data_IF_144431028548
#
_entry.id   IF_144431028548
#
_cell.length_a   1.000
_cell.length_b   1.000
_cell.length_c   1.000
_cell.angle_alpha   90.00
_cell.angle_beta   90.00
_cell.angle_gamma   90.00
#
_symmetry.space_group_name_H-M   'P 1'
#
loop_
_entity.id
_entity.type
_entity.pdbx_description
1 polymer ?
#
# COMPACT_ATOMS: atom_id res chain seq x y z
N UNK A 1 -0.23 -41.17 -29.98
CA UNK A 1 0.22 -40.50 -28.65
C UNK A 1 0.09 -39.37 -28.32
N UNK A 2 -0.21 -38.59 -29.33
CA UNK A 2 -0.67 -36.84 -28.99
C UNK A 2 -1.84 -36.70 -27.96
N UNK A 3 -3.05 -37.15 -27.93
CA UNK A 3 -4.57 -36.31 -27.30
C UNK A 3 -4.58 -36.98 -26.27
N UNK A 4 -3.70 -37.94 -25.48
CA UNK A 4 -3.43 -38.25 -23.89
C UNK A 4 -2.92 -36.69 -22.83
N UNK A 5 -1.85 -36.60 -24.07
CA UNK A 5 -1.08 -35.68 -23.27
C UNK A 5 -1.51 -33.51 -23.81
N UNK A 6 -2.53 -33.81 -24.73
CA UNK A 6 -3.16 -32.31 -25.13
C UNK A 6 -4.36 -32.46 -23.85
N UNK A 7 -5.25 -33.73 -23.40
CA UNK A 7 -6.42 -33.83 -22.62
C UNK A 7 -5.80 -33.30 -20.95
N UNK A 8 -4.48 -34.03 -20.95
CA UNK A 8 -3.93 -34.02 -19.17
C UNK A 8 -3.80 -32.34 -19.32
N UNK A 9 -3.20 -31.82 -20.55
CA UNK A 9 -2.49 -30.16 -20.11
C UNK A 9 -3.99 -29.19 -20.45
N UNK A 10 -4.94 -29.79 -20.72
CA UNK A 10 -6.00 -28.79 -20.81
C UNK A 10 -7.04 -28.81 -19.27
N UNK A 11 -7.24 -30.33 -18.62
CA UNK A 11 -7.61 -30.25 -17.46
C UNK A 11 -6.95 -29.14 -16.60
N UNK A 12 -5.39 -29.74 -16.42
CA UNK A 12 -4.78 -29.05 -15.88
C UNK A 12 -5.20 -27.32 -15.62
N UNK A 13 -4.90 -26.84 -17.22
CA UNK A 13 -5.49 -25.16 -17.29
C UNK A 13 -6.88 -24.81 -16.42
N UNK A 14 -7.95 -26.04 -16.64
CA UNK A 14 -9.06 -25.47 -16.10
C UNK A 14 -9.41 -25.57 -14.91
N UNK A 15 -8.50 -26.52 -14.07
CA UNK A 15 -8.52 -26.67 -12.90
C UNK A 15 -7.35 -25.25 -12.15
N UNK A 16 -6.47 -24.72 -12.65
CA UNK A 16 -5.81 -23.52 -12.46
C UNK A 16 -7.09 -22.46 -12.69
N UNK A 17 -7.76 -22.63 -13.68
CA UNK A 17 -8.32 -21.17 -13.72
C UNK A 17 -9.28 -21.21 -13.10
N UNK A 18 -10.48 -22.42 -12.59
CA UNK A 18 -11.41 -22.51 -11.45
C UNK A 18 -10.56 -22.41 -10.30
N UNK A 19 -9.36 -22.27 -9.93
CA UNK A 19 -8.53 -22.11 -8.19
C UNK A 19 -8.40 -20.39 -8.94
N UNK A 20 -8.31 -19.72 -9.50
CA UNK A 20 -8.03 -18.12 -9.68
C UNK A 20 -9.45 -17.77 -9.35
N UNK A 21 -10.21 -18.10 -10.06
CA UNK A 21 -11.41 -17.42 -9.74
C UNK A 21 -12.05 -18.16 -8.88
N UNK A 22 -11.87 -18.40 -7.83
CA UNK A 22 -12.53 -18.58 -6.14
C UNK A 22 -11.48 -17.75 -5.66
N UNK A 23 -9.91 -17.76 -5.89
CA UNK A 23 -9.65 -17.04 -5.03
C UNK A 23 -9.73 -15.14 -5.53
N UNK A 24 -10.45 -14.74 -6.78
CA UNK A 24 -10.71 -13.60 -6.90
C UNK A 24 -12.17 -13.78 -6.51
N UNK A 25 -13.25 -14.18 -6.17
CA UNK A 25 -14.39 -13.88 -5.26
C UNK A 25 -14.03 -13.56 -3.91
N UNK A 26 -13.18 -14.34 -3.83
CA UNK A 26 -12.75 -14.76 -2.19
C UNK A 26 -12.19 -13.15 -2.33
N UNK A 27 -11.40 -12.51 -3.30
CA UNK A 27 -11.21 -10.94 -2.24
C UNK A 27 -12.22 -9.98 -2.61
N UNK A 28 -13.16 -10.09 -3.46
CA UNK A 28 -14.05 -9.15 -3.31
C UNK A 28 -14.74 -9.52 -2.17
N UNK A 29 -15.46 -10.90 -1.75
CA UNK A 29 -15.95 -10.99 -0.20
C UNK A 29 -15.16 -10.01 0.62
N UNK A 30 -13.68 -10.49 1.01
CA UNK A 30 -13.60 -9.49 1.75
C UNK A 30 -13.27 -8.29 2.08
N UNK A 31 -12.90 -8.22 0.82
CA UNK A 31 -13.20 -6.54 0.88
C UNK A 31 -14.48 -5.54 0.84
N UNK A 32 -15.64 -6.46 0.91
CA UNK A 32 -16.93 -6.39 0.89
C UNK A 32 -17.09 -6.09 2.78
N UNK A 33 -16.72 -7.15 3.20
CA UNK A 33 -16.60 -7.12 4.38
C UNK A 33 -15.70 -6.56 5.10
N UNK A 34 -14.33 -5.94 4.90
CA UNK A 34 -13.72 -5.12 5.51
C UNK A 34 -14.62 -3.58 5.43
N UNK A 35 -15.31 -3.26 3.99
CA UNK A 35 -16.19 -2.09 4.11
C UNK A 35 -17.40 -2.04 5.03
N UNK A 36 -17.92 -3.31 5.07
CA UNK A 36 -19.19 -3.43 5.99
C UNK A 36 -18.98 -3.90 7.52
N UNK A 37 -17.91 -4.22 8.11
CA UNK A 37 -17.50 -4.60 9.14
C UNK A 37 -15.95 -3.94 9.82
N UNK A 38 -16.13 -2.58 9.10
CA UNK A 38 -14.51 -1.90 9.46
C UNK A 38 -14.92 -1.17 10.87
N UNK A 39 -13.83 -1.89 11.76
CA UNK A 39 -13.90 -1.37 13.22
C UNK A 39 -12.82 0.21 13.30
N UNK A 40 -12.45 0.75 12.23
CA UNK A 40 -12.04 1.79 11.72
C UNK A 40 -13.19 3.10 12.34
N UNK A 41 -12.95 3.77 13.13
CA UNK A 41 -13.98 5.23 13.79
C UNK A 41 -14.53 5.59 12.12
N UNK A 42 -15.44 6.17 11.99
CA UNK A 42 -15.94 7.12 10.91
C UNK A 42 -15.30 7.90 10.85
N UNK A 43 -14.16 7.34 9.45
CA UNK A 43 -13.59 8.74 8.88
C UNK A 43 -13.86 9.94 9.37
N UNK A 44 -13.19 10.38 9.32
CA UNK A 44 -13.24 12.12 9.32
C UNK A 44 -13.04 12.52 7.82
N UNK A 45 -14.18 12.72 7.77
CA UNK A 45 -14.58 13.11 5.98
C UNK A 45 -13.38 14.49 5.84
N UNK A 46 -12.72 14.22 4.66
CA UNK A 46 -11.52 15.31 4.08
C UNK A 46 -12.20 16.67 3.64
N UNK A 47 -13.16 17.42 4.68
CA UNK A 47 -13.99 18.22 4.90
C UNK A 47 -13.15 19.15 3.86
N UNK A 48 -12.20 19.44 3.69
CA UNK A 48 -11.19 19.89 2.54
C UNK A 48 -11.32 19.30 1.37
N UNK A 49 -11.85 19.60 0.23
CA UNK A 49 -12.51 19.27 -0.74
C UNK A 49 -10.61 18.99 -1.57
N UNK A 50 -9.87 18.64 -1.31
CA UNK A 50 -8.30 18.56 -1.78
C UNK A 50 -8.27 18.38 -2.88
N UNK A 51 -8.13 19.22 -3.96
CA UNK A 51 -7.98 19.35 -5.31
C UNK A 51 -7.09 18.22 -6.10
N UNK A 52 -7.24 17.36 -6.43
CA UNK A 52 -6.70 16.07 -6.90
C UNK A 52 -6.68 15.97 -8.27
N UNK A 53 -6.14 16.62 -9.13
CA UNK A 53 -6.85 17.07 -10.60
C UNK A 53 -5.95 15.68 -11.38
N UNK A 54 -5.21 15.15 -10.73
CA UNK A 54 -4.33 14.28 -11.38
C UNK A 54 -4.92 12.44 -11.18
N UNK A 55 -5.58 12.25 -9.62
CA UNK A 55 -6.18 11.81 -9.06
C UNK A 55 -7.67 11.29 -9.65
N UNK A 56 -8.25 12.21 -9.82
CA UNK A 56 -9.68 12.51 -9.86
C UNK A 56 -10.27 11.77 -10.91
N UNK A 57 -9.43 12.14 -12.15
CA UNK A 57 -9.96 11.38 -13.29
C UNK A 57 -10.16 10.27 -13.88
N UNK A 58 -8.82 9.56 -13.05
CA UNK A 58 -8.93 8.22 -12.38
C UNK A 58 -10.49 7.71 -11.72
N UNK A 59 -10.59 8.32 -10.58
CA UNK A 59 -11.54 8.09 -9.36
C UNK A 59 -13.28 8.28 -10.25
N UNK A 60 -13.46 9.45 -11.08
CA UNK A 60 -14.36 9.72 -12.52
C UNK A 60 -14.92 8.67 -12.75
N UNK A 61 -13.59 8.47 -13.69
CA UNK A 61 -13.85 7.53 -14.82
C UNK A 61 -14.02 5.87 -14.92
N UNK A 62 -12.72 5.73 -13.98
CA UNK A 62 -13.19 4.46 -13.16
C UNK A 62 -13.50 3.72 -12.45
N UNK A 63 -13.74 4.56 -11.45
CA UNK A 63 -14.77 4.47 -10.28
C UNK A 63 -13.85 4.14 -8.87
N UNK A 64 -14.91 3.12 -7.82
CA UNK A 64 -13.52 2.79 -6.81
C UNK A 64 -12.53 1.75 -6.90
N UNK A 65 -12.50 1.21 -8.02
CA UNK A 65 -11.65 0.08 -8.55
C UNK A 65 -10.54 0.64 -9.51
N UNK A 66 -10.73 1.62 -9.94
CA UNK A 66 -9.70 2.06 -10.53
C UNK A 66 -8.14 2.65 -10.01
N UNK A 67 -8.52 3.12 -8.52
CA UNK A 67 -7.82 3.64 -7.60
C UNK A 67 -7.03 2.02 -7.01
N UNK A 68 -7.69 1.23 -6.67
CA UNK A 68 -7.10 0.01 -6.41
C UNK A 68 -6.06 -0.79 -6.89
N UNK A 69 -6.81 -0.71 -8.61
CA UNK A 69 -6.07 -1.14 -9.54
C UNK A 69 -4.67 -0.28 -10.05
N UNK A 70 -4.58 0.88 -9.65
CA UNK A 70 -3.51 1.75 -9.39
C UNK A 70 -2.51 1.61 -8.28
N UNK A 71 -3.13 1.46 -7.29
CA UNK A 71 -2.11 1.68 -6.04
C UNK A 71 -1.95 0.18 -5.28
N UNK A 72 -2.80 -0.68 -5.15
CA UNK A 72 -2.98 -1.62 -4.69
C UNK A 72 -4.11 -1.56 -3.26
N UNK A 73 -4.56 -0.44 -3.05
CA UNK A 73 -5.55 -0.05 -2.06
C UNK A 73 -6.29 0.31 -2.66
N UNK A 74 -7.73 0.24 -1.68
CA UNK A 74 -8.79 0.59 -1.97
C UNK A 74 -8.79 1.90 -1.69
N UNK A 75 -9.60 2.65 -2.43
CA UNK A 75 -9.99 4.15 -1.60
C UNK A 75 -10.37 4.56 -0.29
N UNK A 76 -10.74 4.22 0.58
CA UNK A 76 -10.72 3.65 1.86
C UNK A 76 -9.22 3.58 2.69
N UNK A 77 -8.84 2.72 2.33
CA UNK A 77 -7.19 2.39 2.66
C UNK A 77 -6.59 3.17 1.99
N UNK A 78 -6.58 3.84 1.46
CA UNK A 78 -5.65 5.00 0.55
C UNK A 78 -5.70 6.33 1.30
N UNK A 79 -6.86 6.48 1.29
CA UNK A 79 -7.52 8.07 2.45
C UNK A 79 -6.83 7.56 3.81
N UNK A 80 -6.69 6.54 4.21
CA UNK A 80 -6.84 6.30 5.62
C UNK A 80 -4.51 6.71 5.80
N UNK A 81 -4.66 5.80 5.04
CA UNK A 81 -2.90 6.17 4.84
C UNK A 81 -2.08 7.49 4.33
N UNK A 82 -3.35 8.07 3.49
CA UNK A 82 -3.38 9.85 3.16
C UNK A 82 -3.06 10.51 4.45
N UNK A 83 -4.10 10.28 5.20
CA UNK A 83 -4.67 11.05 6.68
C UNK A 83 -3.62 10.87 7.61
N UNK A 84 -2.97 9.51 7.53
CA UNK A 84 -1.77 9.42 9.02
C UNK A 84 -0.27 10.06 7.98
N UNK A 85 -0.42 10.44 7.07
CA UNK A 85 0.85 11.37 6.65
C UNK A 85 0.58 12.78 6.08
N UNK A 86 -0.17 13.33 6.11
CA UNK A 86 -0.67 14.61 5.54
C UNK A 86 -0.16 15.55 6.52
N UNK A 87 0.08 15.81 7.57
CA UNK A 87 0.11 16.88 8.40
C UNK A 87 2.00 16.90 7.71
N UNK A 88 2.59 15.29 7.85
CA UNK A 88 3.82 15.36 7.58
C UNK A 88 4.22 16.50 5.95
N UNK A 89 3.21 15.41 5.07
CA UNK A 89 3.35 15.97 3.40
C UNK A 89 3.37 17.74 3.50
N UNK A 90 2.30 18.17 4.35
CA UNK A 90 1.60 19.61 4.46
C UNK A 90 3.32 20.31 4.96
N UNK A 91 3.54 19.95 5.94
CA UNK A 91 4.67 20.75 6.16
C UNK A 91 5.63 20.97 5.54
N UNK A 92 6.23 19.80 4.72
CA UNK A 92 7.42 19.34 4.43
C UNK A 92 7.36 19.64 2.90
N UNK A 93 6.39 19.13 1.77
CA UNK A 93 6.12 19.03 0.32
C UNK A 93 6.68 20.39 -0.25
N UNK A 94 6.82 21.32 -0.14
CA UNK A 94 7.27 22.50 -0.44
C UNK A 94 8.71 22.95 0.06
N UNK A 95 9.21 22.43 0.96
CA UNK A 95 10.21 22.93 2.10
C UNK A 95 11.60 22.99 0.90
N UNK A 96 12.42 24.01 0.94
CA UNK A 96 13.83 23.93 0.39
C UNK A 96 13.30 24.02 -1.30
N UNK A 97 12.34 23.73 -1.86
CA UNK A 97 12.22 24.01 -3.60
C UNK A 97 11.86 25.66 -3.31
N UNK A 98 12.79 26.02 -4.34
CA UNK A 98 12.71 27.35 -5.07
C UNK A 98 11.19 27.87 -5.23
N UNK A 99 10.75 27.19 -6.76
CA UNK A 99 9.32 27.39 -6.94
C UNK A 99 8.66 25.97 -6.48
N UNK A 100 7.29 26.41 -5.79
CA UNK A 100 6.33 25.50 -5.32
C UNK A 100 5.78 24.43 -6.53
N UNK A 101 5.85 23.28 -5.96
CA UNK A 101 5.45 22.29 -6.79
C UNK A 101 4.06 22.65 -7.77
N UNK A 102 3.68 22.11 -8.79
CA UNK A 102 2.32 22.51 -9.60
C UNK A 102 1.63 21.47 -9.27
N UNK A 103 2.17 19.72 -8.98
CA UNK A 103 1.68 19.19 -8.33
C UNK A 103 1.24 19.37 -6.74
N UNK A 104 -0.27 18.94 -7.11
CA UNK A 104 -0.70 18.83 -5.32
C UNK A 104 -0.08 17.57 -4.66
N UNK A 105 -0.22 17.84 -3.14
CA UNK A 105 0.48 17.00 -2.18
C UNK A 105 -0.09 14.89 -2.60
N UNK A 106 -1.18 15.46 -2.25
CA UNK A 106 -2.28 14.52 -2.56
C UNK A 106 -2.06 13.41 -3.77
N UNK A 107 -1.97 14.46 -4.94
CA UNK A 107 -1.83 13.56 -6.23
C UNK A 107 -0.44 13.39 -6.54
N UNK A 108 0.62 13.73 -5.79
CA UNK A 108 2.28 13.77 -5.56
C UNK A 108 2.07 12.23 -5.02
N UNK A 109 1.49 12.03 -4.10
CA UNK A 109 1.52 10.99 -3.23
C UNK A 109 0.39 9.94 -3.83
N UNK A 110 -0.54 9.64 -4.72
CA UNK A 110 -1.23 8.98 -5.67
C UNK A 110 0.02 8.42 -6.69
N UNK A 111 0.85 9.37 -7.33
CA UNK A 111 1.73 9.19 -8.32
C UNK A 111 3.05 8.41 -8.09
N UNK A 112 3.45 8.92 -6.60
CA UNK A 112 4.44 7.80 -5.83
C UNK A 112 3.80 6.23 -5.44
N UNK A 113 2.54 6.29 -5.16
CA UNK A 113 2.05 4.53 -4.93
C UNK A 113 1.84 4.08 -6.23
N UNK A 114 1.52 4.73 -7.36
CA UNK A 114 1.51 3.79 -8.47
C UNK A 114 2.95 3.50 -9.25
N UNK A 115 3.46 4.48 -8.95
CA UNK A 115 4.99 4.30 -10.01
C UNK A 115 5.46 3.32 -9.05
N UNK A 116 5.39 2.78 -7.78
CA UNK A 116 5.94 1.99 -6.69
C UNK A 116 5.27 0.34 -7.23
N UNK A 117 3.90 0.41 -7.71
CA UNK A 117 3.12 -0.70 -7.92
C UNK A 117 3.61 -1.00 -9.43
N UNK A 118 3.31 -0.26 -10.45
CA UNK A 118 3.48 -0.73 -11.69
C UNK A 118 4.33 -0.66 -12.45
N UNK A 119 5.67 -0.06 -11.36
CA UNK A 119 7.04 -0.31 -11.96
C UNK A 119 7.28 0.23 -13.32
N UNK A 120 8.27 0.15 -14.06
CA UNK A 120 8.96 0.52 -15.75
C UNK A 120 9.63 1.30 -15.34
N UNK A 121 9.33 2.42 -16.39
CA UNK A 121 10.02 3.52 -17.22
C UNK A 121 9.71 4.54 -16.52
N UNK A 122 10.25 5.98 -16.29
CA UNK A 122 9.53 7.01 -15.71
C UNK A 122 8.61 7.40 -16.74
N UNK A 123 9.41 7.27 -18.36
CA UNK A 123 8.70 7.90 -19.31
C UNK A 123 6.93 7.39 -19.27
N UNK A 124 7.18 5.91 -18.94
CA UNK A 124 5.99 4.99 -19.05
C UNK A 124 4.92 5.68 -18.25
N UNK A 125 5.72 6.23 -17.14
CA UNK A 125 4.46 6.31 -15.54
C UNK A 125 4.06 7.80 -15.70
N UNK A 126 5.17 8.87 -16.66
CA UNK A 126 4.87 10.10 -16.90
C UNK A 126 3.85 10.22 -17.59
N UNK A 127 3.70 9.40 -18.59
CA UNK A 127 2.68 9.59 -20.39
C UNK A 127 1.13 8.81 -19.26
N UNK A 128 1.12 8.30 -18.34
CA UNK A 128 -0.34 7.97 -18.01
C UNK A 128 -1.13 10.03 -16.90
N UNK A 129 0.00 10.62 -16.54
CA UNK A 129 -0.41 11.48 -15.83
C UNK A 129 -0.35 12.96 -16.72
N UNK A 130 -0.06 12.55 -18.29
CA UNK A 130 0.68 13.93 -19.38
C UNK A 130 1.47 14.57 -18.65
N UNK A 131 2.38 14.04 -17.96
CA UNK A 131 3.62 15.09 -17.42
C UNK A 131 4.47 14.61 -17.97
N UNK A 132 5.89 15.79 -18.05
CA UNK A 132 6.97 15.59 -18.38
C UNK A 132 7.82 14.36 -17.94
N UNK A 133 8.39 13.74 -18.57
CA UNK A 133 9.12 12.98 -17.67
C UNK A 133 9.97 13.53 -16.48
N UNK A 134 10.45 14.46 -17.01
CA UNK A 134 11.23 15.54 -15.96
C UNK A 134 10.67 15.83 -15.03
N UNK A 135 9.56 16.47 -15.09
CA UNK A 135 8.82 16.44 -13.91
C UNK A 135 8.09 15.50 -12.60
N UNK A 136 7.77 14.46 -13.17
CA UNK A 136 6.90 13.32 -12.94
C UNK A 136 8.12 12.71 -12.08
N UNK A 137 9.56 12.21 -12.73
CA UNK A 137 10.73 12.02 -11.84
C UNK A 137 10.92 13.12 -10.82
N UNK A 138 10.85 14.05 -10.71
CA UNK A 138 11.25 14.94 -9.93
C UNK A 138 10.55 15.00 -8.59
N UNK A 139 9.33 15.20 -8.88
CA UNK A 139 7.94 15.12 -8.13
C UNK A 139 8.19 13.83 -7.36
N UNK A 140 8.14 12.77 -7.91
CA UNK A 140 7.62 11.05 -7.33
C UNK A 140 9.04 11.05 -6.62
N UNK A 141 10.28 11.55 -7.05
CA UNK A 141 11.86 11.10 -6.14
C UNK A 141 11.75 12.34 -4.88
N UNK A 142 11.88 13.51 -5.53
CA UNK A 142 11.67 14.37 -3.84
C UNK A 142 10.49 13.86 -3.17
N UNK A 143 9.62 13.56 -3.20
CA UNK A 143 8.23 13.21 -2.28
C UNK A 143 8.48 11.88 -1.61
N UNK A 144 9.22 10.46 -2.37
CA UNK A 144 10.22 9.28 -1.24
C UNK A 144 11.15 9.61 -0.40
N UNK A 145 11.93 10.83 -0.93
CA UNK A 145 13.18 11.52 -0.24
C UNK A 145 12.45 12.22 0.92
N UNK A 146 11.19 12.70 1.28
CA UNK A 146 10.82 13.66 2.17
C UNK A 146 9.88 12.50 3.15
N UNK A 147 9.48 11.55 2.72
CA UNK A 147 8.47 10.31 3.11
C UNK A 147 9.34 9.72 3.80
N UNK A 148 10.14 8.99 3.27
CA UNK A 148 11.17 7.59 3.89
C UNK A 148 11.47 7.90 5.17
N UNK A 149 11.72 8.91 5.61
CA UNK A 149 12.49 9.47 7.25
C UNK A 149 11.38 8.84 7.92
N UNK A 150 10.24 9.37 7.68
CA UNK A 150 8.80 9.35 8.59
C UNK A 150 8.31 8.32 8.50
N UNK A 151 8.13 7.36 7.38
CA UNK A 151 7.35 6.09 7.12
C UNK A 151 8.36 5.12 7.82
N UNK A 152 9.69 5.27 7.67
CA UNK A 152 10.62 5.00 8.67
C UNK A 152 10.25 4.58 10.17
N UNK A 153 10.52 5.56 10.81
CA UNK A 153 9.96 6.11 11.97
C UNK A 153 8.68 5.25 12.31
N UNK A 154 7.41 6.04 12.20
CA UNK A 154 6.24 5.22 12.34
C UNK A 154 6.01 3.49 12.50
N UNK A 155 6.73 3.30 10.95
CA UNK A 155 6.68 1.35 10.78
C UNK A 155 7.33 0.71 10.69
N UNK A 156 8.33 1.23 11.66
CA UNK A 156 9.87 0.42 12.01
C UNK A 156 10.35 0.08 13.19
N UNK A 157 10.44 1.62 13.22
CA UNK A 157 11.50 2.15 14.73
C UNK A 157 9.85 2.13 15.88
N UNK A 158 9.31 2.25 15.74
CA UNK A 158 8.11 2.61 16.51
C UNK A 158 7.35 0.97 16.98
N UNK A 159 7.46 0.38 16.03
CA UNK A 159 6.68 -1.02 15.90
C UNK A 159 7.55 -1.80 16.56
N UNK A 160 8.84 -1.93 16.29
CA UNK A 160 10.07 -2.84 17.64
C UNK A 160 10.42 -2.60 18.28
N UNK A 161 9.84 -1.05 18.98
CA UNK A 161 10.14 -0.81 20.18
C UNK A 161 8.88 -1.52 20.98
N UNK A 162 7.09 -1.17 20.35
CA UNK A 162 6.32 -1.94 20.62
C UNK A 162 6.53 -3.50 20.37
N UNK A 163 7.18 -4.17 19.71
CA UNK A 163 7.70 -5.36 19.61
C UNK A 163 8.40 -6.29 20.52
N UNK A 164 9.33 -5.61 21.19
CA UNK A 164 9.99 -5.81 22.69
C UNK A 164 9.43 -6.66 23.43
N UNK A 165 10.01 -7.89 23.74
CA UNK A 165 9.48 -8.75 24.89
C UNK A 165 9.03 -8.23 25.95
N UNK A 166 9.82 -6.92 26.12
CA UNK A 166 9.24 -6.19 27.53
C UNK A 166 7.99 -5.36 27.68
N UNK A 167 7.65 -5.36 26.53
CA UNK A 167 6.66 -4.17 25.71
C UNK A 167 5.20 -5.48 25.81
N UNK A 168 5.69 -6.83 25.40
CA UNK A 168 4.06 -7.42 25.27
C UNK A 168 4.40 -8.23 26.43
N UNK A 169 5.21 -8.10 27.18
CA UNK A 169 5.04 -8.63 28.69
C UNK A 169 4.27 -7.94 29.69
N UNK A 170 4.21 -6.62 29.19
CA UNK A 170 4.30 -5.53 30.29
C UNK A 170 2.48 -5.39 30.02
N UNK A 171 2.03 -5.62 28.52
CA UNK A 171 0.45 -5.49 27.66
C UNK A 171 -0.41 -7.08 28.29
N UNK A 172 0.70 -8.23 28.67
CA UNK A 172 0.29 -9.35 28.83
C UNK A 172 -0.38 -9.87 28.01
N UNK A 173 0.39 -9.86 26.57
CA UNK A 173 0.66 -10.22 25.11
C UNK A 173 1.24 -11.45 24.53
N UNK A 174 2.58 -11.61 26.02
CA UNK A 174 3.38 -12.40 25.48
C UNK A 174 2.69 -14.04 25.01
N UNK A 175 3.70 -14.78 24.57
CA UNK A 175 3.30 -16.39 23.97
C UNK A 175 2.73 -17.26 24.83
N UNK A 176 1.89 -17.65 25.32
CA UNK A 176 1.32 -18.65 25.96
C UNK A 176 1.49 -19.54 26.07
N UNK A 177 2.47 -20.64 25.02
CA UNK A 177 2.45 -21.81 24.72
C UNK A 177 4.14 -22.11 24.57
N UNK A 178 5.57 -21.37 25.09
CA UNK A 178 6.19 -20.87 24.97
C UNK A 178 7.01 -20.36 26.14
N UNK A 179 7.57 -21.03 27.33
CA UNK A 179 8.22 -20.91 28.22
C UNK A 179 9.74 -20.42 28.38
N UNK A 180 10.23 -21.28 27.25
CA UNK A 180 11.59 -20.49 26.49
C UNK A 180 11.96 -19.62 26.16
N UNK A 181 10.68 -19.17 25.38
CA UNK A 181 10.89 -17.63 24.56
C UNK A 181 10.89 -16.63 25.25
N UNK A 182 10.51 -16.36 27.01
CA UNK A 182 10.92 -15.68 27.58
C UNK A 182 12.24 -15.49 28.25
N UNK A 183 13.07 -16.31 27.68
CA UNK A 183 14.22 -15.60 27.98
C UNK A 183 15.36 -15.81 26.91
N UNK A 184 14.88 -15.98 25.72
CA UNK A 184 15.49 -15.71 24.10
C UNK A 184 16.21 -14.34 24.06
N UNK A 185 17.01 -13.72 24.73
CA UNK A 185 18.03 -12.54 24.38
C UNK A 185 18.69 -13.05 23.23
N UNK A 186 18.49 -13.02 21.88
CA UNK A 186 19.37 -13.13 21.05
C UNK A 186 19.65 -14.48 20.32
N UNK A 187 18.56 -15.01 20.20
CA UNK A 187 18.88 -16.57 19.34
C UNK A 187 18.20 -17.23 18.24
N UNK A 188 18.83 -17.51 17.19
CA UNK A 188 18.03 -17.81 15.74
C UNK A 188 17.62 -19.46 16.44
N UNK A 189 16.13 -19.04 15.88
CA UNK A 189 15.41 -20.70 16.22
C UNK A 189 16.12 -21.17 15.02
N UNK A 190 17.01 -22.29 15.32
CA UNK A 190 16.85 -23.88 14.65
C UNK A 190 15.71 -24.47 14.64
N UNK A 191 15.06 -25.08 13.33
CA UNK A 191 13.93 -26.01 12.98
C UNK A 191 14.32 -27.27 13.69
N UNK A 192 13.57 -27.92 14.55
CA UNK A 192 13.69 -28.63 15.21
C UNK A 192 13.06 -30.22 14.46
N UNK A 193 13.93 -31.16 13.69
CA UNK A 193 13.61 -32.06 12.92
C UNK A 193 12.33 -32.93 13.31
#
# INVERSE_FOLDING_TARGET
MSRQTARGSQAARDHVERILSELHERNIERELDIIQYSNVAPHEIDDESTDTPLMDPFRELGGLSAIKDMTNFSLQKFNTLWLSLREHVLAYYNVGRGKRSDVKPKDAFFMTLVMLKEGGTWDSNAKRFKLATTTFTDVVTKFIRMLSPRVYVDLVEERCDEATMRNARTRGTTFSHSPSALYAVDVTFQQSW
#
